data_IF_945409680063
#
_entry.id   IF_945409680063
#
_cell.length_a   1.000
_cell.length_b   1.000
_cell.length_c   1.000
_cell.angle_alpha   90.00
_cell.angle_beta   90.00
_cell.angle_gamma   90.00
#
_symmetry.space_group_name_H-M   'P 1'
#
loop_
_entity.id
_entity.type
_entity.pdbx_description
1 polymer ?
#
# COMPACT_ATOMS: atom_id res chain seq x y z
N UNK A 1 16.64 -4.86 -11.09
CA UNK A 1 15.11 -4.77 -10.78
C UNK A 1 13.85 -6.02 -10.17
N UNK A 2 13.14 -5.55 -9.58
CA UNK A 2 12.66 -6.39 -8.66
C UNK A 2 12.06 -7.53 -9.59
N UNK A 3 10.83 -7.10 -10.92
CA UNK A 3 9.68 -7.36 -11.40
C UNK A 3 10.55 -6.86 -13.02
N UNK A 4 9.86 -7.94 -14.03
CA UNK A 4 9.94 -7.94 -15.27
C UNK A 4 8.99 -6.93 -16.24
N UNK A 5 7.49 -7.03 -15.44
CA UNK A 5 6.15 -6.40 -15.60
C UNK A 5 5.62 -5.36 -14.39
N UNK A 6 5.70 -4.18 -14.83
CA UNK A 6 5.36 -3.25 -13.92
C UNK A 6 4.20 -2.55 -14.41
N UNK A 7 3.06 -2.61 -13.86
CA UNK A 7 1.74 -1.71 -13.93
C UNK A 7 2.02 -0.67 -13.54
N UNK A 8 1.34 0.88 -13.70
CA UNK A 8 1.77 2.06 -12.88
C UNK A 8 0.41 2.77 -13.27
N UNK A 9 -0.59 3.41 -12.60
CA UNK A 9 -1.68 3.47 -12.56
C UNK A 9 -1.62 5.12 -11.31
N UNK A 10 -1.74 6.04 -12.24
CA UNK A 10 -1.83 7.74 -11.49
C UNK A 10 -2.66 8.47 -12.07
N UNK A 11 -3.22 8.08 -13.20
CA UNK A 11 -4.05 9.25 -13.53
C UNK A 11 -5.51 8.76 -13.29
N UNK A 12 -6.36 10.07 -12.73
CA UNK A 12 -7.40 9.36 -11.79
C UNK A 12 -8.31 9.59 -12.76
N UNK A 13 -8.85 9.45 -13.79
CA UNK A 13 -9.73 9.12 -14.86
C UNK A 13 -9.63 7.46 -14.94
N UNK A 14 -8.38 6.59 -14.68
CA UNK A 14 -7.96 5.26 -14.70
C UNK A 14 -8.06 4.92 -13.73
N UNK A 15 -7.52 5.26 -12.53
CA UNK A 15 -7.49 5.45 -10.88
C UNK A 15 -8.83 4.91 -10.54
N UNK A 16 -10.04 4.24 -10.65
CA UNK A 16 -10.81 4.15 -9.92
C UNK A 16 -11.01 2.71 -9.01
N UNK A 17 -12.57 3.15 -8.13
CA UNK A 17 -12.53 1.52 -7.31
C UNK A 17 -13.24 0.78 -8.51
N UNK A 18 -13.69 0.43 -9.71
CA UNK A 18 -13.33 -0.24 -10.44
C UNK A 18 -12.66 -0.69 -10.74
N UNK A 19 -11.76 -0.19 -11.37
CA UNK A 19 -9.93 -0.52 -11.96
C UNK A 19 -9.18 -1.15 -10.52
N UNK A 20 -9.57 -0.81 -9.76
CA UNK A 20 -8.52 -1.43 -8.58
C UNK A 20 -8.96 -2.51 -8.56
N UNK A 21 -10.65 -2.65 -7.57
CA UNK A 21 -11.12 -4.13 -7.85
C UNK A 21 -10.75 -5.06 -8.71
N UNK A 22 -10.85 -4.44 -10.00
CA UNK A 22 -10.73 -5.66 -11.50
C UNK A 22 -9.50 -5.84 -11.28
N UNK A 23 -8.18 -5.09 -11.37
CA UNK A 23 -6.60 -5.27 -11.07
C UNK A 23 -5.96 -6.51 -9.89
N UNK A 24 -7.00 -5.90 -9.16
CA UNK A 24 -6.73 -7.23 -7.82
C UNK A 24 -7.40 -7.97 -8.26
N UNK A 25 -8.55 -8.51 -8.88
CA UNK A 25 -9.40 -9.77 -9.13
C UNK A 25 -8.14 -10.71 -10.34
N UNK A 26 -8.04 -9.66 -11.45
CA UNK A 26 -7.19 -10.66 -12.53
C UNK A 26 -6.38 -11.77 -12.53
N UNK A 27 -5.23 -11.37 -13.05
CA UNK A 27 -3.73 -12.30 -13.17
C UNK A 27 -3.21 -12.67 -11.91
N UNK A 28 -3.55 -11.65 -10.70
CA UNK A 28 -2.75 -11.38 -9.32
C UNK A 28 -1.13 -11.02 -9.38
N UNK A 29 -1.00 -10.38 -8.79
CA UNK A 29 0.01 -9.49 -8.57
C UNK A 29 0.74 -9.72 -7.14
N UNK A 30 2.25 -10.14 -7.60
CA UNK A 30 3.27 -10.37 -6.21
C UNK A 30 3.38 -9.30 -5.58
N UNK A 31 3.75 -8.27 -6.16
CA UNK A 31 3.95 -7.14 -5.36
C UNK A 31 3.33 -5.76 -5.56
N UNK A 32 2.18 -5.12 -4.78
CA UNK A 32 1.50 -4.08 -4.69
C UNK A 32 1.93 -3.22 -3.68
N UNK A 33 2.39 -2.01 -4.68
CA UNK A 33 2.82 -0.88 -3.81
C UNK A 33 1.78 0.32 -4.01
N UNK A 34 1.11 0.33 -3.35
CA UNK A 34 -0.70 1.89 -3.39
C UNK A 34 0.05 2.97 -2.32
N UNK A 35 -0.87 4.01 -3.24
CA UNK A 35 -0.33 5.42 -2.79
C UNK A 35 -1.74 5.82 -2.67
N UNK A 36 -2.44 5.52 -1.41
CA UNK A 36 -4.15 5.87 -1.49
C UNK A 36 -4.45 6.69 -0.43
N UNK A 37 -5.10 7.78 -0.86
CA UNK A 37 -5.55 8.11 0.74
C UNK A 37 -6.62 7.12 1.65
N UNK A 38 -6.65 7.19 2.80
CA UNK A 38 -7.06 6.18 3.94
C UNK A 38 -7.64 6.44 5.04
N UNK A 39 -8.52 5.65 5.90
CA UNK A 39 -8.92 6.05 6.90
C UNK A 39 -9.22 4.10 7.26
N UNK A 40 -8.48 3.91 8.64
CA UNK A 40 -8.59 2.35 8.60
C UNK A 40 -9.19 0.95 8.12
N UNK A 41 -10.39 1.44 7.69
CA UNK A 41 -11.54 0.29 7.04
C UNK A 41 -11.65 0.95 5.50
N UNK A 42 -10.91 2.16 5.29
CA UNK A 42 -11.73 2.55 3.61
C UNK A 42 -10.17 3.27 3.01
N UNK A 43 -10.51 3.10 2.04
CA UNK A 43 -9.37 3.57 0.58
C UNK A 43 -10.52 4.39 0.12
N UNK A 44 -10.18 5.76 -0.09
CA UNK A 44 -10.50 7.08 -0.81
C UNK A 44 -9.50 7.21 -2.16
N UNK A 45 -10.13 6.46 -3.45
CA UNK A 45 -10.03 6.76 -4.51
C UNK A 45 -10.32 7.94 -5.36
N UNK A 46 -9.54 9.28 -5.49
CA UNK A 46 -9.98 10.19 -6.09
C UNK A 46 -10.24 9.93 -8.00
N UNK A 47 -11.61 10.23 -7.99
CA UNK A 47 -11.87 10.20 -9.56
C UNK A 47 -12.59 11.42 -10.07
N UNK A 48 -11.60 12.61 -10.65
CA UNK A 48 -11.95 13.66 -11.14
C UNK A 48 -12.49 14.44 -10.08
N UNK A 49 -11.65 14.55 -8.98
CA UNK A 49 -12.17 15.55 -7.74
C UNK A 49 -13.04 15.41 -6.81
N UNK A 50 -14.15 13.75 -7.10
CA UNK A 50 -14.91 13.22 -5.93
C UNK A 50 -14.23 11.50 -5.74
N UNK A 51 -14.75 11.32 -4.32
CA UNK A 51 -13.92 10.11 -3.97
C UNK A 51 -15.11 8.99 -4.26
N UNK A 52 -14.28 7.58 -4.67
CA UNK A 52 -15.00 6.51 -4.75
C UNK A 52 -14.60 5.75 -3.45
N UNK A 53 -14.92 4.69 -2.86
CA UNK A 53 -15.08 4.41 -1.22
C UNK A 53 -14.67 3.07 -1.63
N UNK A 54 -13.59 2.39 -1.50
CA UNK A 54 -13.37 0.87 -1.27
C UNK A 54 -13.32 0.47 0.34
N UNK A 55 -14.27 -0.21 0.75
CA UNK A 55 -13.99 -0.91 1.71
C UNK A 55 -13.40 -1.83 2.24
N UNK A 56 -13.03 -2.01 3.99
CA UNK A 56 -12.29 -3.00 3.80
C UNK A 56 -13.32 -4.72 4.10
N UNK A 57 -14.77 -4.20 3.80
CA UNK A 57 -15.72 -5.07 3.51
C UNK A 57 -15.74 -5.77 2.25
N UNK A 58 -15.10 -5.00 1.16
CA UNK A 58 -15.30 -4.83 -0.16
C UNK A 58 -13.96 -5.60 -0.54
N UNK A 59 -13.44 -6.41 0.41
CA UNK A 59 -12.08 -7.25 0.20
C UNK A 59 -12.74 -9.12 0.59
N UNK A 60 -12.08 -9.72 -0.16
CA UNK A 60 -12.56 -10.93 -0.42
C UNK A 60 -11.66 -12.02 -0.93
N UNK A 61 -11.46 -13.10 -1.52
CA UNK A 61 -11.09 -13.82 -1.82
C UNK A 61 -10.36 -13.88 -3.21
N UNK A 62 -11.35 -12.82 -3.88
CA UNK A 62 -10.93 -13.11 -5.18
C UNK A 62 -10.39 -11.89 -5.36
N UNK A 63 -9.77 -11.39 -4.40
CA UNK A 63 -8.27 -10.60 -4.45
C UNK A 63 -6.48 -10.91 -4.34
N UNK A 64 -5.96 -11.24 -5.28
CA UNK A 64 -5.08 -11.53 -5.72
C UNK A 64 -3.89 -11.26 -5.13
N UNK A 65 -3.26 -10.39 -4.40
CA UNK A 65 -1.85 -9.76 -4.04
C UNK A 65 -1.03 -10.36 -3.03
N UNK A 66 0.38 -10.59 -3.42
CA UNK A 66 0.80 -11.37 -2.03
C UNK A 66 1.25 -11.04 -1.48
N UNK A 67 1.97 -9.32 -1.36
CA UNK A 67 2.99 -8.43 -0.82
C UNK A 67 2.35 -7.23 -1.07
N UNK A 68 2.36 -6.91 0.36
CA UNK A 68 1.10 -4.85 -0.04
C UNK A 68 2.26 -4.36 0.93
N UNK A 69 3.30 -2.96 -0.03
CA UNK A 69 3.63 -1.90 0.55
C UNK A 69 1.84 -0.63 0.46
N UNK A 70 1.30 -0.68 1.93
CA UNK A 70 0.51 -0.22 1.76
C UNK A 70 1.15 1.89 2.45
N UNK A 71 1.40 2.31 1.29
CA UNK A 71 1.61 4.04 1.75
C UNK A 71 -0.36 5.09 1.27
N UNK A 72 -0.40 4.67 2.66
CA UNK A 72 -1.92 4.60 3.24
C UNK A 72 -2.38 4.95 4.75
N UNK A 73 -2.47 6.32 4.60
CA UNK A 73 -2.52 7.05 6.37
C UNK A 73 -3.79 5.54 6.58
N UNK A 74 -3.27 4.98 8.23
CA UNK A 74 -3.75 4.30 9.03
C UNK A 74 -4.14 3.16 8.51
N UNK A 75 -4.20 2.26 7.48
CA UNK A 75 -4.66 1.37 7.20
C UNK A 75 -4.39 -0.18 7.70
N UNK A 76 -3.16 0.03 8.50
CA UNK A 76 -2.97 -0.71 8.81
C UNK A 76 -3.02 -1.12 11.19
N UNK A 77 -4.37 0.56 11.03
CA UNK A 77 -4.71 0.52 12.54
C UNK A 77 -5.19 -0.75 13.25
N UNK A 78 -4.15 -1.61 13.15
CA UNK A 78 -4.98 -3.03 14.13
C UNK A 78 -5.73 -2.81 15.52
N UNK A 79 -6.07 -2.04 15.77
CA UNK A 79 -7.12 -1.83 17.25
C UNK A 79 -8.56 -1.54 16.51
N UNK A 80 -8.72 -1.26 15.47
CA UNK A 80 -9.64 -1.59 14.54
C UNK A 80 -9.88 -2.03 13.63
N UNK A 81 -11.40 -2.46 12.89
CA UNK A 81 -11.57 -3.23 11.19
C UNK A 81 -10.39 -2.24 10.45
N UNK A 82 -9.54 -3.05 10.14
CA UNK A 82 -8.47 -2.71 8.93
C UNK A 82 -8.44 -2.77 7.75
N UNK A 83 -8.10 -2.34 6.51
CA UNK A 83 -7.45 -2.63 5.61
C UNK A 83 -6.42 -3.58 5.24
N UNK A 84 -5.41 -3.41 5.95
CA UNK A 84 -4.24 -4.58 6.39
C UNK A 84 -4.82 -5.63 6.62
N UNK A 85 -5.15 -5.55 7.66
CA UNK A 85 -6.23 -7.11 8.00
C UNK A 85 -6.98 -7.54 7.44
N UNK A 86 -7.70 -6.93 6.54
CA UNK A 86 -8.96 -7.10 5.19
C UNK A 86 -8.23 -8.40 4.72
N UNK A 87 -7.07 -7.73 3.77
CA UNK A 87 -5.95 -7.91 2.99
C UNK A 87 -5.35 -9.45 3.14
N UNK A 88 -4.93 -9.55 4.64
CA UNK A 88 -4.59 -10.53 5.15
C UNK A 88 -4.81 -11.71 5.67
N UNK A 89 -6.36 -11.50 6.17
CA UNK A 89 -7.24 -12.20 6.65
C UNK A 89 -8.58 -13.06 5.96
N UNK A 90 -8.72 -11.84 4.57
CA UNK A 90 -10.02 -11.80 3.52
C UNK A 90 -9.30 -12.52 2.59
N UNK A 91 -7.92 -12.84 1.92
CA UNK A 91 -7.80 -13.12 0.57
C UNK A 91 -7.18 -14.12 0.91
N UNK A 92 -7.18 -15.16 -0.15
CA UNK A 92 -6.58 -16.04 0.21
C UNK A 92 -4.62 -16.24 -0.55
N UNK A 93 -4.84 -15.51 -1.06
CA UNK A 93 -3.38 -14.87 -1.70
C UNK A 93 -2.03 -14.22 -1.03
N UNK A 94 -2.43 -13.03 -0.15
CA UNK A 94 -1.93 -12.27 0.90
C UNK A 94 -1.18 -12.62 1.67
N UNK A 95 0.27 -12.30 1.92
CA UNK A 95 1.13 -13.16 2.71
C UNK A 95 2.06 -12.04 3.61
N UNK A 96 2.29 -10.74 3.36
CA UNK A 96 2.55 -9.70 4.09
C UNK A 96 1.72 -8.75 3.56
N UNK A 97 1.84 -7.76 4.54
CA UNK A 97 1.52 -6.37 4.46
C UNK A 97 2.36 -5.61 5.01
N UNK A 98 2.73 -4.39 4.98
CA UNK A 98 3.41 -3.36 5.31
C UNK A 98 2.63 -1.56 5.54
N UNK A 99 2.07 -1.16 6.60
CA UNK A 99 1.57 0.02 6.39
C UNK A 99 1.65 0.64 8.04
N UNK A 100 0.58 1.72 7.41
CA UNK A 100 0.75 2.48 9.12
C UNK A 100 -0.24 2.35 10.20
N UNK A 101 -0.05 2.70 11.36
CA UNK A 101 -1.21 2.55 12.02
C UNK A 101 -1.50 3.57 12.77
N UNK A 102 -0.86 5.70 11.83
CA UNK A 102 -1.11 6.27 11.89
C UNK A 102 -1.06 6.98 10.70
N UNK A 103 -1.10 8.23 10.16
CA UNK A 103 -0.50 9.25 9.40
C UNK A 103 0.64 9.04 9.29
N UNK A 104 0.92 8.51 7.72
CA UNK A 104 2.05 8.37 7.38
C UNK A 104 2.00 7.21 6.44
N UNK A 105 3.66 6.31 5.77
CA UNK A 105 3.43 5.50 5.00
C UNK A 105 5.03 5.34 5.17
N UNK A 106 5.57 4.79 4.17
CA UNK A 106 6.70 4.50 3.36
C UNK A 106 7.08 5.77 1.92
N UNK A 107 7.62 6.47 2.26
CA UNK A 107 7.58 7.80 1.69
C UNK A 107 8.94 7.50 0.24
N UNK A 108 10.25 6.87 1.59
CA UNK A 108 11.47 6.79 0.76
C UNK A 108 11.74 4.90 0.70
N UNK A 109 10.77 4.61 -0.49
CA UNK A 109 10.92 2.83 -0.68
C UNK A 109 12.61 2.66 -1.15
N UNK A 110 13.30 3.88 -1.17
CA UNK A 110 13.94 2.75 -2.54
C UNK A 110 15.19 1.43 -1.55
N UNK A 111 15.41 2.13 -0.44
CA UNK A 111 16.36 1.07 0.34
C UNK A 111 14.93 -0.24 0.48
N UNK A 112 13.97 -0.16 0.53
CA UNK A 112 13.22 -1.42 0.66
C UNK A 112 13.47 -1.87 -0.42
N UNK A 113 12.40 -1.70 -1.44
CA UNK A 113 12.29 -2.21 -2.85
C UNK A 113 14.08 -2.83 -2.94
N UNK A 114 14.98 -1.58 -2.94
CA UNK A 114 16.79 -2.38 -3.76
C UNK A 114 16.89 -4.02 -2.76
N UNK A 115 16.50 -3.76 -1.40
CA UNK A 115 17.16 -4.54 -0.58
C UNK A 115 15.94 -6.38 -1.29
N UNK A 116 14.62 -5.60 -1.16
CA UNK A 116 14.10 -6.71 -2.04
C UNK A 116 14.48 -7.57 -3.30
N UNK A 117 15.02 -6.77 -4.00
CA UNK A 117 15.59 -6.91 -5.58
C UNK A 117 16.70 -7.55 -5.39
N UNK A 118 17.40 -7.42 -4.20
CA UNK A 118 18.47 -8.53 -3.83
C UNK A 118 18.12 -9.72 -2.80
N UNK A 119 17.00 -10.22 -2.97
CA UNK A 119 16.21 -11.52 -2.57
C UNK A 119 16.24 -11.50 -1.06
N UNK A 120 16.63 -9.80 -0.49
CA UNK A 120 16.03 -9.81 0.85
C UNK A 120 14.73 -10.71 1.39
N UNK A 121 14.61 -10.87 2.77
CA UNK A 121 13.26 -11.19 3.27
C UNK A 121 12.54 -9.97 3.71
N UNK A 122 11.12 -9.70 3.38
CA UNK A 122 10.63 -9.15 4.00
C UNK A 122 10.40 -8.13 4.85
N UNK A 123 10.70 -8.69 5.75
CA UNK A 123 11.39 -8.42 7.42
C UNK A 123 12.88 -7.57 7.31
N UNK A 124 13.45 -8.34 6.32
CA UNK A 124 15.18 -7.69 6.63
C UNK A 124 14.97 -6.45 5.02
N UNK A 125 14.35 -6.67 4.63
CA UNK A 125 13.95 -5.07 3.24
C UNK A 125 13.61 -3.81 4.40
N UNK A 126 12.09 -4.46 5.42
CA UNK A 126 11.83 -3.17 6.22
C UNK A 126 12.58 -2.61 7.01
N UNK A 127 13.53 -3.62 7.78
CA UNK A 127 14.81 -3.31 8.23
C UNK A 127 15.87 -2.49 7.95
N UNK A 128 16.31 -2.48 6.57
CA UNK A 128 17.09 -1.81 5.64
C UNK A 128 16.64 -0.55 5.55
N UNK A 129 15.25 -0.07 5.09
CA UNK A 129 14.73 0.99 5.14
C UNK A 129 14.77 1.74 6.31
N UNK A 130 14.25 1.18 7.46
CA UNK A 130 13.99 2.10 9.16
C UNK A 130 15.42 1.95 9.16
N UNK A 131 16.41 1.54 9.30
CA UNK A 131 17.77 1.73 9.56
C UNK A 131 18.49 3.10 8.79
N UNK A 132 17.94 3.06 7.50
CA UNK A 132 18.02 4.42 6.71
C UNK A 132 17.51 5.26 6.24
N UNK A 133 16.22 5.61 6.83
CA UNK A 133 14.68 7.12 6.41
C UNK A 133 14.47 6.82 7.61
N UNK A 134 13.86 5.59 7.73
CA UNK A 134 12.70 5.64 8.67
C UNK A 134 12.74 5.90 10.44
N UNK A 135 13.98 6.16 10.79
CA UNK A 135 14.31 6.68 11.45
C UNK A 135 14.68 8.01 11.73
N UNK A 136 14.58 8.69 10.77
CA UNK A 136 14.73 10.20 10.72
C UNK A 136 13.70 10.94 11.11
N UNK A 137 12.37 10.51 10.82
CA UNK A 137 11.00 11.04 11.22
C UNK A 137 10.01 10.18 11.73
N UNK A 138 10.28 10.25 13.16
CA UNK A 138 9.22 9.80 13.92
C UNK A 138 7.59 10.18 13.60
N UNK A 139 6.88 11.85 13.23
CA UNK A 139 6.03 11.86 13.09
C UNK A 139 5.42 11.15 11.93
N UNK A 140 6.39 11.08 10.60
CA UNK A 140 5.81 10.28 9.80
C UNK A 140 5.91 8.77 9.66
N UNK A 141 7.02 8.02 10.22
CA UNK A 141 7.52 6.45 10.02
C UNK A 141 7.31 5.82 11.59
N UNK A 142 7.13 6.60 12.39
CA UNK A 142 6.84 5.61 13.87
C UNK A 142 5.46 5.34 14.24
N UNK A 143 5.16 3.73 14.07
CA UNK A 143 3.91 3.34 13.72
C UNK A 143 3.84 2.69 12.63
N UNK A 144 4.97 2.17 11.77
CA UNK A 144 4.97 1.15 10.69
C UNK A 144 4.73 0.12 10.91
N UNK A 145 4.04 -0.83 10.51
CA UNK A 145 3.99 -2.63 11.05
C UNK A 145 3.83 -2.69 9.96
N UNK A 146 4.33 -4.50 10.31
CA UNK A 146 4.19 -5.45 9.76
C UNK A 146 3.23 -6.51 9.77
N UNK A 147 2.05 -6.90 9.03
CA UNK A 147 1.37 -7.65 9.20
C UNK A 147 1.90 -9.62 8.37
N UNK A 148 1.79 -10.41 8.91
CA UNK A 148 2.03 -11.58 8.19
C UNK A 148 3.68 -12.39 8.60
N UNK A 149 3.88 -13.21 7.33
CA UNK A 149 5.44 -13.67 7.45
C UNK A 149 6.90 -12.76 6.91
N UNK A 150 7.36 -12.07 8.25
CA UNK A 150 8.12 -11.37 7.93
C UNK A 150 9.76 -12.10 7.19
N UNK A 151 9.60 -13.26 7.16
CA UNK A 151 10.84 -14.09 6.76
C UNK A 151 10.93 -15.08 5.03
N UNK A 152 9.23 -14.49 4.65
CA UNK A 152 9.48 -14.87 2.76
C UNK A 152 10.01 -13.66 2.31
N UNK A 153 10.16 -14.55 1.29
CA UNK A 153 11.06 -13.67 -0.30
C UNK A 153 10.00 -13.45 -1.00
N UNK A 154 10.19 -12.86 -1.65
CA UNK A 154 9.34 -12.44 -3.21
C UNK A 154 10.52 -13.13 -4.01
N UNK A 155 9.36 -13.89 -5.38
CA UNK A 155 10.30 -14.79 -6.17
C UNK A 155 10.82 -13.36 -6.82
N UNK A 156 12.44 -13.78 -6.98
CA UNK A 156 13.18 -12.84 -8.06
C UNK A 156 13.81 -13.78 -9.18
N UNK A 157 13.55 -13.40 -10.33
CA UNK A 157 13.96 -14.12 -11.71
C UNK A 157 15.12 -14.02 -12.07
N UNK A 158 15.90 -14.63 -11.68
CA UNK A 158 16.87 -15.31 -12.26
C UNK A 158 17.65 -14.56 -13.41
N UNK A 159 19.18 -13.80 -12.88
CA UNK A 159 19.73 -13.05 -14.22
C UNK A 159 19.13 -14.03 -15.38
N UNK A 160 19.05 -15.27 -15.74
CA UNK A 160 18.76 -15.83 -17.37
C UNK A 160 17.52 -15.69 -17.52
N UNK A 161 16.62 -15.24 -17.16
CA UNK A 161 15.22 -14.91 -17.15
C UNK A 161 15.42 -13.27 -17.48
N UNK A 162 16.36 -12.78 -17.33
CA UNK A 162 16.01 -10.60 -17.04
C UNK A 162 16.43 -10.91 -18.39
N UNK A 163 17.50 -11.53 -18.86
CA UNK A 163 18.38 -11.34 -20.24
C UNK A 163 17.59 -11.42 -21.51
N UNK A 164 16.11 -11.79 -21.01
CA UNK A 164 15.25 -11.54 -22.31
C UNK A 164 14.13 -10.68 -22.67
N UNK A 165 14.57 -9.82 -21.44
CA UNK A 165 13.42 -8.56 -21.23
C UNK A 165 13.96 -7.25 -21.22
N UNK A 166 15.03 -7.11 -21.39
CA UNK A 166 15.72 -6.00 -21.33
C UNK A 166 14.62 -4.55 -21.98
N UNK A 167 14.45 -3.91 -21.01
CA UNK A 167 14.42 -2.49 -21.20
C UNK A 167 15.25 -1.84 -19.92
N UNK A 168 15.73 -0.63 -20.59
CA UNK A 168 16.48 0.60 -19.60
C UNK A 168 15.88 1.23 -18.14
N UNK A 169 16.65 0.74 -16.97
CA UNK A 169 16.34 1.37 -15.60
C UNK A 169 16.30 2.92 -15.40
N UNK A 170 16.64 3.75 -16.80
CA UNK A 170 16.69 4.83 -17.12
C UNK A 170 15.25 5.96 -16.49
N UNK A 171 14.06 5.01 -15.76
CA UNK A 171 12.49 5.49 -16.09
C UNK A 171 12.29 5.41 -14.89
N UNK A 172 12.80 5.42 -13.63
CA UNK A 172 12.74 5.91 -12.36
C UNK A 172 13.20 7.02 -11.85
N UNK A 173 12.07 7.73 -12.13
CA UNK A 173 11.91 9.44 -11.89
C UNK A 173 12.06 9.67 -10.41
N UNK A 174 13.61 9.65 -9.56
CA UNK A 174 12.95 10.21 -8.29
C UNK A 174 11.84 11.39 -8.37
N UNK A 175 11.01 11.08 -7.27
CA UNK A 175 10.10 12.23 -6.89
C UNK A 175 10.75 13.35 -6.31
N UNK A 176 11.05 14.43 -6.85
CA UNK A 176 11.23 15.55 -6.44
C UNK A 176 11.32 16.15 -5.28
N UNK A 177 12.23 16.70 -4.50
CA UNK A 177 12.06 17.03 -3.21
C UNK A 177 10.95 18.50 -3.02
N UNK A 178 10.33 18.70 -4.21
CA UNK A 178 9.10 19.75 -4.39
C UNK A 178 7.70 18.88 -4.30
N UNK A 179 7.88 17.80 -5.20
CA UNK A 179 6.75 16.98 -5.00
C UNK A 179 6.73 16.16 -3.55
N UNK A 180 7.73 16.45 -3.15
CA UNK A 180 7.58 15.72 -1.71
C UNK A 180 6.75 16.76 -0.77
N UNK A 181 7.13 18.12 -1.05
CA UNK A 181 6.51 18.95 0.16
C UNK A 181 5.15 19.24 -0.39
N UNK A 182 4.93 19.40 -1.30
CA UNK A 182 3.59 19.06 -1.90
C UNK A 182 2.52 17.94 -1.31
N UNK A 183 3.00 16.88 -1.83
CA UNK A 183 2.56 15.49 -0.88
C UNK A 183 2.60 16.13 0.49
N UNK A 184 3.95 16.23 1.14
CA UNK A 184 3.32 16.75 2.81
C UNK A 184 2.73 17.36 3.03
N UNK A 185 2.14 18.20 2.30
CA UNK A 185 1.06 19.63 2.40
C UNK A 185 0.02 18.70 2.39
N UNK A 186 -0.17 18.44 1.28
CA UNK A 186 -2.09 17.54 1.37
C UNK A 186 -1.93 16.53 1.99
N UNK A 187 -1.28 15.91 2.58
CA UNK A 187 -1.73 15.06 3.17
C UNK A 187 -1.51 15.22 5.07
N UNK A 188 -0.68 16.15 5.16
CA UNK A 188 -1.15 17.31 7.11
C UNK A 188 -2.18 18.02 6.90
N UNK A 189 -2.88 18.19 5.72
CA UNK A 189 -4.39 19.01 5.90
C UNK A 189 -5.49 18.15 5.61
N UNK A 190 -4.81 17.48 4.90
CA UNK A 190 -6.06 15.94 5.26
C UNK A 190 -6.63 15.60 6.37
N UNK A 191 -7.67 16.34 6.82
CA UNK A 191 -8.75 15.11 7.54
C UNK A 191 -9.56 14.57 6.28
N UNK A 192 -10.03 13.71 6.39
CA UNK A 192 -11.39 12.91 5.92
C UNK A 192 -12.01 14.04 6.13
N UNK A 193 -13.18 14.46 5.04
CA UNK A 193 -14.52 15.45 5.25
C UNK A 193 -15.23 15.23 6.55
N UNK A 194 -15.35 15.70 7.45
CA UNK A 194 -15.47 15.91 8.94
C UNK A 194 -16.83 14.81 9.26
N UNK A 195 -17.82 14.72 7.90
CA UNK A 195 -18.80 14.31 8.05
C UNK A 195 -18.91 12.57 7.37
N UNK A 196 -18.10 11.87 6.05
CA UNK A 196 -17.33 10.91 5.64
C UNK A 196 -17.19 9.88 6.53
N UNK A 197 -15.86 10.47 7.31
CA UNK A 197 -15.30 9.29 8.47
C UNK A 197 -16.47 9.36 9.31
N UNK A 198 -16.83 10.17 9.86
CA UNK A 198 -17.52 10.05 11.38
C UNK A 198 -18.80 8.59 10.76
N UNK A 199 -19.41 9.29 9.47
CA UNK A 199 -20.65 8.41 9.10
C UNK A 199 -19.99 7.06 9.05
N UNK A 200 -18.70 6.58 7.99
CA UNK A 200 -18.37 5.38 8.49
C UNK A 200 -17.91 4.73 9.62
N UNK A 201 -17.81 5.23 10.74
CA UNK A 201 -17.63 5.17 12.05
C UNK A 201 -18.74 4.90 12.77
N UNK A 202 -19.68 5.46 12.61
CA UNK A 202 -21.12 4.62 12.89
C UNK A 202 -21.80 3.65 12.48
N UNK A 203 -21.31 3.89 10.76
CA UNK A 203 -22.00 2.63 10.13
C UNK A 203 -21.57 1.01 10.18
N UNK A 204 -20.29 1.45 10.67
CA UNK A 204 -18.85 0.62 11.19
C UNK A 204 -19.50 -0.20 12.47
N UNK A 205 -19.67 0.43 13.15
CA UNK A 205 -20.33 0.48 14.68
C UNK A 205 -21.60 -0.22 15.07
N UNK A 206 -22.55 0.15 14.31
CA UNK A 206 -23.83 -0.58 13.96
C UNK A 206 -24.10 -1.85 13.29
N UNK A 207 -22.79 -1.80 12.05
CA UNK A 207 -23.09 -3.25 11.38
C UNK A 207 -22.14 -4.38 12.08
N UNK A 208 -21.67 -3.94 13.39
CA UNK A 208 -21.11 -5.38 14.17
C UNK A 208 -21.88 -5.55 15.09
N UNK A 209 -22.99 -4.99 15.55
CA UNK A 209 -24.30 -5.34 16.75
C UNK A 209 -25.19 -6.25 15.90
N UNK A 210 -24.75 -6.76 14.82
CA UNK A 210 -26.04 -7.77 14.05
C UNK A 210 -25.51 -9.28 13.70
N UNK A 211 -24.50 -10.09 14.83
CA UNK A 211 -24.37 -11.47 14.71
C UNK A 211 -24.15 -11.89 16.10
#
# INVERSE_FOLDING_TARGET
>A
MIYTRVDFYQDTCNTTKSTYIDRMAESGTEYVYQWIHAFPPALFIDVEGEYEIIKADDIDSSFKGNFYNLFDCQAARFTVKNMASSLISGTDSCIAVLGSTKTGGVYYPVEFHKSLGLGACWGAAYKSWYNTEGFDDDSWYLGMIMMGDPVIRMYNASASDLAAGSRSLSNMIPISDEEKDEIYLQLRDFSPPSGLAADLLEDLQQSGNDH
#
